data_IF_514644609731
#
_entry.id   IF_514644609731
#
_cell.length_a   1.000
_cell.length_b   1.000
_cell.length_c   1.000
_cell.angle_alpha   90.00
_cell.angle_beta   90.00
_cell.angle_gamma   90.00
#
_symmetry.space_group_name_H-M   'P 1'
#
loop_
_entity.id
_entity.type
_entity.pdbx_description
1 polymer ?
#
# COMPACT_ATOMS: atom_id res chain seq x y z
N UNK A 1 -13.66 -10.17 -19.12
CA UNK A 1 -12.51 -9.46 -19.82
C UNK A 1 -11.19 -10.31 -19.67
N UNK A 2 -10.52 -10.01 -20.55
CA UNK A 2 -9.30 -11.29 -20.84
C UNK A 2 -8.41 -10.93 -20.29
N UNK A 3 -6.52 -10.94 -19.85
CA UNK A 3 -5.45 -10.66 -19.47
C UNK A 3 -4.61 -10.32 -20.90
N UNK A 4 -3.79 -9.40 -20.91
CA UNK A 4 -2.75 -9.96 -21.96
C UNK A 4 -2.11 -11.03 -22.74
N UNK A 5 -2.46 -12.20 -21.75
CA UNK A 5 -1.92 -13.90 -21.81
C UNK A 5 -3.17 -14.63 -22.06
N UNK A 6 -4.33 -13.75 -22.18
CA UNK A 6 -5.45 -14.54 -22.96
C UNK A 6 -6.69 -15.24 -21.80
N UNK A 7 -6.08 -15.44 -20.87
CA UNK A 7 -6.49 -15.76 -19.26
C UNK A 7 -8.10 -15.07 -18.68
N UNK A 8 -9.17 -15.03 -18.14
CA UNK A 8 -10.01 -14.84 -17.78
C UNK A 8 -9.39 -13.98 -16.79
N UNK A 9 -9.78 -12.21 -16.40
CA UNK A 9 -9.23 -11.61 -15.58
C UNK A 9 -10.04 -11.56 -14.24
N UNK A 10 -9.46 -11.60 -13.23
CA UNK A 10 -9.99 -11.87 -11.92
C UNK A 10 -9.43 -10.93 -10.67
N UNK A 11 -9.39 -9.78 -11.68
CA UNK A 11 -8.87 -8.50 -10.88
C UNK A 11 -10.15 -8.15 -9.56
N UNK A 12 -9.71 -7.47 -8.76
CA UNK A 12 -10.92 -7.47 -7.39
C UNK A 12 -11.97 -6.37 -8.11
N UNK A 13 -11.61 -5.49 -9.11
CA UNK A 13 -13.02 -4.87 -9.77
C UNK A 13 -14.17 -5.88 -10.46
N UNK A 14 -13.47 -6.57 -10.89
CA UNK A 14 -14.33 -7.99 -11.61
C UNK A 14 -14.91 -8.90 -10.84
N UNK A 15 -14.31 -9.17 -9.39
CA UNK A 15 -14.91 -10.19 -8.71
C UNK A 15 -15.64 -9.22 -7.60
N UNK A 16 -15.86 -8.15 -7.58
CA UNK A 16 -16.55 -7.81 -6.81
C UNK A 16 -18.18 -7.44 -7.66
N UNK A 17 -18.14 -7.38 -9.00
CA UNK A 17 -19.62 -7.72 -9.64
C UNK A 17 -19.93 -8.91 -9.64
N UNK A 18 -19.48 -9.71 -9.20
CA UNK A 18 -19.77 -11.29 -8.55
C UNK A 18 -20.20 -11.70 -7.66
N UNK A 19 -19.61 -11.29 -6.63
CA UNK A 19 -20.01 -11.38 -5.20
C UNK A 19 -21.90 -11.68 -4.45
N UNK A 20 -22.56 -11.60 -5.23
CA UNK A 20 -23.87 -12.41 -5.39
C UNK A 20 -23.95 -13.17 -5.87
N UNK A 21 -23.07 -13.46 -6.71
CA UNK A 21 -23.25 -15.10 -7.27
C UNK A 21 -22.70 -16.36 -6.98
N UNK A 22 -21.72 -16.18 -5.81
CA UNK A 22 -21.39 -17.02 -4.96
C UNK A 22 -20.00 -16.59 -3.68
N UNK A 23 -21.05 -17.25 -2.42
CA UNK A 23 -20.11 -17.16 -1.08
C UNK A 23 -18.06 -16.90 -1.18
N UNK A 24 -17.73 -17.63 -1.92
CA UNK A 24 -16.55 -17.76 -2.33
C UNK A 24 -15.94 -16.96 -3.16
N UNK A 25 -16.40 -15.49 -3.55
CA UNK A 25 -16.21 -14.67 -4.06
C UNK A 25 -15.79 -13.74 -2.93
N UNK A 26 -16.23 -13.66 -2.09
CA UNK A 26 -15.82 -12.99 -0.81
C UNK A 26 -14.71 -13.70 -0.12
N UNK A 27 -14.59 -14.41 0.11
CA UNK A 27 -13.89 -15.79 0.31
C UNK A 27 -11.97 -15.45 -0.07
N UNK A 28 -12.55 -15.07 -1.23
CA UNK A 28 -11.08 -14.39 -2.21
C UNK A 28 -10.91 -13.79 -2.17
N UNK A 29 -11.39 -12.46 -2.20
CA UNK A 29 -11.11 -11.19 -1.49
C UNK A 29 -10.86 -10.94 -0.98
N UNK A 30 -11.22 -12.12 0.69
CA UNK A 30 -10.70 -11.53 1.82
C UNK A 30 -9.39 -12.12 2.05
N UNK A 31 -8.79 -12.80 1.41
CA UNK A 31 -8.22 -13.71 1.15
C UNK A 31 -6.61 -13.17 0.27
N UNK A 32 -6.67 -12.34 -0.83
CA UNK A 32 -6.28 -11.71 -1.21
C UNK A 32 -5.49 -10.72 -0.42
N UNK A 33 -7.00 -9.78 0.06
CA UNK A 33 -6.56 -9.05 1.08
C UNK A 33 -5.21 -8.82 2.21
N UNK A 34 -5.86 -10.38 2.58
CA UNK A 34 -4.95 -10.99 3.60
C UNK A 34 -3.48 -11.46 3.07
N UNK A 35 -3.48 -11.99 1.97
CA UNK A 35 -2.20 -12.92 1.89
C UNK A 35 -1.24 -11.28 1.15
N UNK A 36 -1.93 -9.92 0.74
CA UNK A 36 -0.85 -9.18 0.15
C UNK A 36 -0.60 -8.43 1.64
N UNK A 37 -1.17 -7.74 2.00
CA UNK A 37 -0.84 -7.06 3.30
C UNK A 37 -0.06 -7.83 4.31
N UNK A 38 0.08 -9.59 4.65
CA UNK A 38 0.99 -10.44 5.36
C UNK A 38 2.22 -10.31 4.41
N UNK A 39 2.68 -10.85 3.24
CA UNK A 39 3.59 -11.39 2.51
C UNK A 39 4.21 -9.63 2.30
N UNK A 40 3.54 -8.25 1.71
CA UNK A 40 4.34 -7.32 1.30
C UNK A 40 4.75 -6.41 2.47
N UNK A 41 3.93 -6.47 3.50
CA UNK A 41 4.21 -5.40 4.10
C UNK A 41 4.58 -6.15 6.02
N UNK A 42 3.73 -7.10 6.21
CA UNK A 42 4.25 -7.70 7.65
C UNK A 42 5.23 -8.54 7.85
N UNK A 43 5.53 -9.74 6.26
CA UNK A 43 6.46 -10.18 6.64
C UNK A 43 7.72 -9.65 6.18
N UNK A 44 7.80 -8.72 5.27
CA UNK A 44 8.66 -8.15 4.74
C UNK A 44 9.49 -7.22 4.97
N UNK A 45 9.02 -6.00 5.48
CA UNK A 45 9.50 -5.08 6.05
C UNK A 45 10.03 -4.99 7.53
N UNK A 46 9.81 -6.10 8.42
CA UNK A 46 10.76 -6.64 9.42
C UNK A 46 12.45 -7.25 8.93
N UNK A 47 12.29 -7.82 8.12
CA UNK A 47 13.63 -8.39 7.09
C UNK A 47 14.67 -7.17 6.65
N UNK A 48 14.01 -5.71 6.28
CA UNK A 48 14.21 -4.61 5.56
C UNK A 48 15.11 -3.70 7.09
N UNK A 49 14.89 -4.00 8.33
CA UNK A 49 15.57 -3.20 9.10
C UNK A 49 17.03 -3.09 9.17
N UNK A 50 17.51 -1.95 8.94
CA UNK A 50 18.51 -1.76 9.06
C UNK A 50 19.16 -1.59 10.19
N UNK A 51 20.70 -3.06 10.43
CA UNK A 51 20.75 -3.65 11.56
C UNK A 51 21.91 -2.35 12.43
N UNK A 52 22.41 -1.10 11.86
CA UNK A 52 23.02 -0.67 12.24
C UNK A 52 21.82 0.55 13.00
N UNK A 53 21.02 0.95 12.54
CA UNK A 53 20.29 2.00 13.02
C UNK A 53 18.93 1.95 13.43
N UNK A 54 18.31 0.54 13.25
CA UNK A 54 17.00 -0.20 13.97
C UNK A 54 16.15 0.62 13.25
N UNK A 55 16.62 0.64 11.92
CA UNK A 55 15.19 1.91 11.05
C UNK A 55 14.80 1.14 9.22
N UNK A 56 13.71 0.81 8.83
CA UNK A 56 13.41 0.98 7.85
C UNK A 56 13.99 2.13 6.57
N UNK A 57 14.52 2.31 5.67
CA UNK A 57 14.81 2.95 4.88
C UNK A 57 14.53 2.87 3.37
N UNK A 58 13.95 4.14 2.95
CA UNK A 58 13.20 4.41 1.48
C UNK A 58 14.40 5.03 0.81
N UNK A 59 14.30 4.82 -0.66
CA UNK A 59 14.64 5.53 -1.77
C UNK A 59 13.78 6.17 -2.15
N UNK A 60 13.67 7.55 -2.52
CA UNK A 60 13.45 8.30 -3.21
C UNK A 60 13.33 8.82 -4.65
N UNK A 61 13.03 8.39 -5.60
CA UNK A 61 13.27 8.59 -6.69
C UNK A 61 12.61 9.81 -7.79
N UNK A 62 13.62 10.84 -8.06
CA UNK A 62 13.32 11.97 -7.86
C UNK A 62 13.18 12.01 -10.14
N UNK A 63 13.40 11.20 -10.49
CA UNK A 63 13.69 11.58 -12.50
C UNK A 63 12.97 10.57 -13.04
N UNK A 64 11.84 9.42 -12.32
CA UNK A 64 11.36 8.00 -12.84
C UNK A 64 9.75 8.70 -13.38
N UNK A 65 9.03 9.54 -12.34
CA UNK A 65 7.54 10.01 -12.97
C UNK A 65 7.62 10.85 -14.52
N UNK A 66 7.31 10.37 -15.24
CA UNK A 66 6.80 11.57 -16.17
C UNK A 66 6.44 13.01 -15.56
N UNK A 67 5.26 12.49 -14.53
CA UNK A 67 4.68 13.99 -13.99
C UNK A 67 5.34 14.93 -12.91
N UNK A 68 6.58 14.12 -12.92
CA UNK A 68 7.34 15.14 -11.72
C UNK A 68 7.40 14.67 -10.49
N UNK A 69 6.55 13.94 -10.06
CA UNK A 69 6.21 13.25 -8.70
C UNK A 69 7.26 12.37 -8.49
N UNK A 70 7.76 12.27 -6.92
CA UNK A 70 8.58 11.37 -6.30
C UNK A 70 7.68 10.19 -6.47
N UNK A 71 8.67 8.96 -6.68
CA UNK A 71 8.38 7.28 -6.91
C UNK A 71 9.74 6.60 -5.21
N UNK A 72 8.84 6.26 -4.98
CA UNK A 72 9.39 4.99 -3.64
C UNK A 72 9.67 4.02 -3.89
N UNK A 73 10.97 3.28 -3.65
CA UNK A 73 11.65 2.12 -3.51
C UNK A 73 12.53 1.62 -2.79
N UNK A 74 12.29 0.10 -2.60
CA UNK A 74 13.12 -0.71 -1.54
C UNK A 74 12.99 0.09 0.05
N UNK A 75 11.88 -0.20 0.63
CA UNK A 75 10.83 -0.24 0.08
C UNK A 75 10.08 0.84 -0.12
N UNK A 76 8.89 0.15 -1.16
CA UNK A 76 7.85 1.71 -1.17
C UNK A 76 7.17 2.08 -0.53
N UNK A 77 7.20 3.01 0.36
CA UNK A 77 6.66 3.74 1.48
C UNK A 77 5.60 4.13 1.37
N UNK A 78 5.62 5.24 -0.15
CA UNK A 78 4.04 5.47 -0.47
C UNK A 78 2.76 4.79 -0.56
N UNK A 79 2.83 3.42 -0.38
CA UNK A 79 1.66 2.68 -0.71
C UNK A 79 1.56 1.91 0.44
N UNK A 80 1.46 2.12 1.51
CA UNK A 80 1.30 1.91 2.98
C UNK A 80 -0.42 1.81 3.17
N UNK A 81 -0.86 0.66 2.80
CA UNK A 81 -2.42 0.60 3.04
C UNK A 81 -3.02 1.42 4.34
N UNK A 82 -4.36 1.92 4.09
CA UNK A 82 -5.30 3.23 4.85
C UNK A 82 -6.12 2.42 5.01
N UNK A 83 -7.01 2.13 3.92
CA UNK A 83 -8.38 2.23 3.52
C UNK A 83 -9.08 0.78 4.30
N UNK A 84 -8.88 -0.16 4.64
CA UNK A 84 -9.38 -1.25 5.30
C UNK A 84 -9.14 -1.32 7.05
N UNK A 85 -9.70 -2.02 7.87
CA UNK A 85 -9.18 -1.95 9.36
C UNK A 85 -7.76 -2.81 9.49
N UNK A 86 -7.62 -3.89 8.36
CA UNK A 86 -6.37 -4.72 8.68
C UNK A 86 -5.24 -3.62 7.98
N UNK A 87 -5.35 -2.46 6.80
CA UNK A 87 -4.35 -2.01 6.83
C UNK A 87 -3.68 -0.53 7.43
N UNK A 88 -4.84 -0.57 8.25
CA UNK A 88 -4.65 0.72 9.45
C UNK A 88 -3.82 -0.22 10.36
N UNK A 89 -3.85 -1.59 10.95
CA UNK A 89 -2.94 -1.67 11.49
C UNK A 89 -1.19 -1.95 11.33
N UNK A 90 -1.64 -2.65 9.69
CA UNK A 90 -0.07 -2.45 9.19
C UNK A 90 0.20 -0.94 9.19
N UNK A 91 0.03 0.32 8.86
CA UNK A 91 -0.26 1.39 8.76
C UNK A 91 0.62 1.71 10.47
N UNK A 92 0.07 1.28 11.36
CA UNK A 92 0.39 1.52 12.84
C UNK A 92 1.44 0.91 13.29
N UNK A 93 2.10 -0.18 12.59
CA UNK A 93 3.27 -0.75 12.78
C UNK A 93 4.92 0.76 12.72
N UNK A 94 4.14 1.72 12.11
CA UNK A 94 5.02 2.83 11.77
C UNK A 94 5.17 3.65 12.98
N UNK A 95 5.94 3.57 13.67
CA UNK A 95 5.92 4.53 14.73
C UNK A 95 7.16 5.40 15.37
N UNK A 96 7.19 6.87 16.26
CA UNK A 96 8.07 7.26 16.22
C UNK A 96 9.01 6.67 16.99
N UNK A 97 10.39 7.61 16.68
CA UNK A 97 12.24 6.90 17.14
C UNK A 97 11.81 6.70 18.95
N UNK A 98 11.06 7.13 19.89
CA UNK A 98 10.96 7.02 20.87
C UNK A 98 10.02 7.89 21.31
N UNK A 99 9.73 7.60 22.82
CA UNK A 99 8.55 8.64 23.79
C UNK A 99 9.05 10.48 23.31
N UNK A 100 10.17 10.75 23.21
CA UNK A 100 9.74 12.09 23.10
C UNK A 100 9.80 12.81 21.44
N UNK A 101 9.21 11.53 21.23
CA UNK A 101 9.00 11.89 19.54
C UNK A 101 7.83 11.61 19.28
N UNK A 102 6.86 12.63 18.24
CA UNK A 102 5.82 12.28 17.47
C UNK A 102 5.95 12.26 15.89
N UNK A 103 5.07 11.34 15.21
CA UNK A 103 4.97 11.51 13.98
C UNK A 103 4.08 12.38 13.53
N UNK A 104 3.89 13.83 12.99
CA UNK A 104 3.02 14.76 12.63
C UNK A 104 3.33 14.18 10.85
N UNK A 105 2.00 14.12 10.32
CA UNK A 105 1.31 13.95 9.25
C UNK A 105 0.88 15.19 8.74
N UNK A 106 0.98 15.91 7.34
CA UNK A 106 0.17 16.75 6.83
C UNK A 106 -0.07 16.50 5.22
N UNK A 107 -1.37 16.35 5.13
CA UNK A 107 -1.74 16.27 3.71
C UNK A 107 -2.15 17.52 2.96
N UNK A 108 -2.14 18.00 1.78
CA UNK A 108 -3.13 19.02 1.41
C UNK A 108 -4.29 18.46 0.85
N UNK A 109 -5.34 19.59 1.56
CA UNK A 109 -6.88 19.74 1.26
C UNK A 109 -7.07 19.95 0.11
N UNK A 110 -7.50 18.72 -1.21
CA UNK A 110 -8.04 18.73 -2.35
C UNK A 110 -6.68 19.50 -3.28
N UNK A 111 -5.53 18.84 -3.17
CA UNK A 111 -4.40 19.40 -3.73
C UNK A 111 -4.29 19.60 -5.21
N UNK A 112 -5.10 18.71 -6.05
CA UNK A 112 -5.49 18.64 -7.39
C UNK A 112 -6.38 19.52 -7.82
N UNK A 113 -7.49 19.32 -7.14
CA UNK A 113 -8.46 20.35 -7.54
C UNK A 113 -8.13 22.05 -7.07
N UNK A 114 -7.46 22.42 -6.03
CA UNK A 114 -6.81 23.70 -6.18
C UNK A 114 -5.77 24.12 -6.82
N UNK A 115 -4.93 23.18 -7.39
CA UNK A 115 -4.24 23.73 -8.12
C UNK A 115 -4.98 23.79 -9.88
N UNK A 116 -5.91 23.76 -10.15
CA UNK A 116 -6.43 23.53 -11.77
C UNK A 116 -7.29 24.99 -11.63
N UNK A 117 -7.65 25.28 -10.34
CA UNK A 117 -8.38 26.80 -10.09
C UNK A 117 -7.83 27.89 -10.30
#
# INVERSE_FOLDING_TARGET
KKTKTGQYATSEDILQGYRSKHEIVDSILTYRELKKLKSTYVDALPELVHPATGRIHTSYNQTVAATGRLSSTNPNLQNIPIRTENGRRVRAMFVPANEQHVLLAADYSQIELRVIA
#
